data_IF_604688624945
#
_entry.id   IF_604688624945
#
_cell.length_a   1.000
_cell.length_b   1.000
_cell.length_c   1.000
_cell.angle_alpha   90.00
_cell.angle_beta   90.00
_cell.angle_gamma   90.00
#
_symmetry.space_group_name_H-M   'P 1'
#
loop_
_entity.id
_entity.type
_entity.pdbx_description
1 polymer ?
#
# COMPACT_ATOMS: atom_id res chain seq x y z
N UNK A 1 11.70 -6.38 8.96
CA UNK A 1 12.28 -7.70 9.16
C UNK A 1 13.07 -8.22 8.19
N UNK A 2 13.54 -7.94 7.06
CA UNK A 2 14.22 -8.79 6.30
C UNK A 2 15.76 -7.82 6.63
N UNK A 3 15.92 -6.75 6.16
CA UNK A 3 17.26 -6.13 6.74
C UNK A 3 17.36 -6.18 8.40
N UNK A 4 16.45 -5.89 9.21
CA UNK A 4 17.17 -6.22 10.62
C UNK A 4 17.50 -7.81 10.97
N UNK A 5 17.04 -8.55 10.50
CA UNK A 5 17.11 -9.87 10.77
C UNK A 5 16.99 -10.69 9.62
N UNK A 6 17.94 -10.96 8.61
CA UNK A 6 18.07 -11.30 7.07
C UNK A 6 17.91 -12.75 7.47
N UNK A 7 18.65 -13.67 8.68
CA UNK A 7 18.62 -15.15 8.97
C UNK A 7 17.65 -15.33 9.01
N UNK A 8 16.53 -14.60 9.82
CA UNK A 8 15.03 -15.31 9.85
C UNK A 8 14.02 -15.28 8.65
N UNK A 9 14.59 -14.58 7.54
CA UNK A 9 13.28 -14.51 6.36
C UNK A 9 14.31 -15.85 5.38
N UNK A 10 13.34 -16.19 4.55
CA UNK A 10 13.48 -17.32 3.69
C UNK A 10 13.50 -16.35 2.16
N UNK A 11 12.37 -15.62 2.49
CA UNK A 11 11.63 -15.02 0.89
C UNK A 11 11.10 -13.96 1.09
N UNK A 12 10.86 -12.69 0.51
CA UNK A 12 10.30 -11.34 0.42
C UNK A 12 8.68 -11.52 -0.62
N UNK A 13 7.95 -10.85 -0.29
CA UNK A 13 7.47 -10.74 -1.23
C UNK A 13 6.26 -8.88 -0.71
N UNK A 14 6.35 -8.55 -1.92
CA UNK A 14 5.58 -6.66 -1.46
C UNK A 14 4.89 -6.87 -2.96
N UNK A 15 3.18 -5.97 -2.98
CA UNK A 15 2.58 -5.77 -3.85
C UNK A 15 2.37 -4.28 -3.43
N UNK A 16 1.85 -3.41 -4.64
CA UNK A 16 1.60 -2.02 -4.87
C UNK A 16 3.05 -1.51 -4.77
N UNK A 17 3.30 -1.55 -2.96
CA UNK A 17 4.48 -0.75 -2.50
C UNK A 17 5.63 -1.56 -3.03
N UNK A 18 6.45 -0.39 -3.95
CA UNK A 18 7.86 -0.09 -4.48
C UNK A 18 9.05 -0.60 -2.99
N UNK A 19 10.24 -1.02 -2.51
CA UNK A 19 11.01 -1.03 -2.39
C UNK A 19 11.75 -0.02 -1.88
N UNK A 20 12.35 0.93 -1.21
CA UNK A 20 12.90 1.96 -0.84
C UNK A 20 14.14 1.73 -0.23
N UNK A 21 14.98 1.78 -0.27
CA UNK A 21 16.58 1.29 0.85
C UNK A 21 16.64 2.63 1.74
N UNK A 22 16.58 2.05 3.07
CA UNK A 22 17.41 3.42 3.77
C UNK A 22 17.79 4.70 3.45
N UNK A 23 17.30 5.72 3.98
CA UNK A 23 17.73 6.92 3.39
C UNK A 23 19.24 7.13 4.16
N UNK A 24 19.60 7.96 3.26
CA UNK A 24 21.56 8.49 4.12
C UNK A 24 21.20 9.85 4.42
N UNK A 25 19.86 10.49 4.09
CA UNK A 25 19.39 11.60 4.87
C UNK A 25 17.72 11.97 4.89
N UNK A 26 17.16 11.95 5.98
CA UNK A 26 15.96 12.72 6.12
C UNK A 26 15.37 14.04 5.35
N UNK A 27 14.89 12.99 4.22
CA UNK A 27 13.93 14.27 3.52
C UNK A 27 12.41 14.82 4.36
N UNK A 28 12.24 16.05 4.64
CA UNK A 28 10.97 16.74 4.80
C UNK A 28 10.11 16.05 4.01
N UNK A 29 9.00 15.54 4.67
CA UNK A 29 7.55 15.19 3.68
C UNK A 29 7.24 16.27 2.63
N UNK A 30 7.20 18.10 3.06
CA UNK A 30 7.04 19.04 2.16
C UNK A 30 8.40 18.92 0.57
N UNK A 31 9.42 18.41 1.20
CA UNK A 31 10.34 18.44 -0.15
C UNK A 31 9.34 17.02 -0.89
N UNK A 32 9.45 16.11 -0.40
CA UNK A 32 8.85 14.88 -0.55
C UNK A 32 7.76 14.60 -1.84
N UNK A 33 6.38 15.43 -1.08
CA UNK A 33 5.40 16.26 -2.22
C UNK A 33 5.40 17.25 -2.83
N UNK A 34 6.83 18.05 -2.94
CA UNK A 34 6.81 19.23 -4.09
C UNK A 34 7.64 18.50 -5.18
N UNK A 35 8.29 17.02 -5.30
CA UNK A 35 8.88 16.61 -5.95
C UNK A 35 7.32 15.44 -6.69
N UNK A 36 6.65 14.81 -5.82
CA UNK A 36 5.86 13.53 -6.29
C UNK A 36 4.69 14.29 -5.24
N UNK A 37 3.99 15.10 -6.14
CA UNK A 37 2.39 15.68 -5.72
C UNK A 37 1.63 14.39 -5.62
N UNK A 38 1.64 13.29 -5.84
CA UNK A 38 0.00 12.37 -5.83
C UNK A 38 1.07 11.80 -4.01
N UNK A 39 2.13 11.84 -3.57
CA UNK A 39 1.56 11.77 -2.28
C UNK A 39 1.16 12.78 -1.04
N UNK A 40 1.02 14.07 -1.79
CA UNK A 40 0.28 14.87 -0.77
C UNK A 40 -0.81 14.72 -0.16
N UNK A 41 -1.45 13.38 0.30
CA UNK A 41 -2.37 12.93 1.23
C UNK A 41 -1.61 12.60 1.98
N UNK A 42 -0.23 11.96 2.05
CA UNK A 42 1.02 11.60 3.73
C UNK A 42 0.56 12.83 4.19
N UNK A 43 0.42 14.26 3.83
CA UNK A 43 0.47 15.33 5.05
C UNK A 43 -0.93 15.66 5.41
N UNK A 44 -2.20 15.39 4.67
CA UNK A 44 -3.55 15.20 5.48
C UNK A 44 -3.33 14.05 6.71
N UNK A 45 -2.67 12.54 6.19
CA UNK A 45 -2.79 11.79 7.47
C UNK A 45 -1.74 11.60 8.39
N UNK A 46 -0.75 12.56 7.75
CA UNK A 46 0.26 12.78 9.03
C UNK A 46 -0.50 13.09 10.45
N UNK A 47 -1.43 14.41 9.98
CA UNK A 47 -1.92 15.25 10.88
C UNK A 47 -2.59 14.39 11.24
N UNK A 48 -2.76 13.41 12.29
CA UNK A 48 -3.23 12.04 12.51
C UNK A 48 -4.47 12.17 13.45
N UNK A 49 -4.06 13.07 14.78
CA UNK A 49 -4.94 13.46 15.70
C UNK A 49 -6.32 14.22 14.82
N UNK A 50 -6.01 15.32 13.80
CA UNK A 50 -7.21 15.99 13.27
C UNK A 50 -7.87 15.39 12.10
N UNK A 51 -7.05 14.48 11.56
CA UNK A 51 -7.71 13.42 10.19
C UNK A 51 -8.43 12.13 10.87
N UNK A 52 -7.77 11.46 11.80
CA UNK A 52 -8.32 10.44 12.69
C UNK A 52 -9.84 10.91 12.89
N UNK A 53 -10.05 11.63 14.09
CA UNK A 53 -11.72 12.16 14.26
C UNK A 53 -12.24 12.68 13.52
N UNK A 54 -11.84 13.37 12.29
CA UNK A 54 -12.77 13.21 11.09
C UNK A 54 -13.29 12.55 10.25
N UNK A 55 -12.91 11.35 10.32
CA UNK A 55 -13.18 10.31 9.43
C UNK A 55 -13.70 9.37 10.68
N UNK A 56 -13.52 9.32 12.07
CA UNK A 56 -14.44 8.93 12.96
C UNK A 56 -15.61 9.18 12.83
N UNK A 57 -16.31 10.17 12.17
CA UNK A 57 -17.15 10.92 12.41
C UNK A 57 -18.46 10.16 11.32
N UNK A 58 -17.41 9.49 9.88
CA UNK A 58 -18.24 9.04 8.90
C UNK A 58 -17.54 7.31 8.76
N UNK A 59 -17.81 6.49 9.19
CA UNK A 59 -16.44 5.69 8.79
C UNK A 59 -16.70 4.72 7.25
N UNK A 60 -17.81 4.96 7.63
CA UNK A 60 -18.38 4.21 6.56
C UNK A 60 -18.73 4.73 4.91
N UNK A 61 -18.84 6.03 5.02
CA UNK A 61 -18.70 7.14 3.89
C UNK A 61 -17.14 7.09 3.61
N UNK A 62 -16.24 6.90 4.46
CA UNK A 62 -14.58 6.99 4.12
C UNK A 62 -14.14 5.55 3.48
N UNK A 63 -14.68 4.73 4.00
CA UNK A 63 -14.24 3.04 4.24
C UNK A 63 -15.10 2.54 2.29
N UNK A 64 -16.12 3.31 2.12
CA UNK A 64 -16.81 3.12 1.09
C UNK A 64 -16.10 3.62 0.00
N UNK A 65 -15.27 5.16 0.07
CA UNK A 65 -15.24 5.87 -0.76
C UNK A 65 -13.43 4.82 -1.16
N UNK A 66 -12.75 4.73 0.04
CA UNK A 66 -11.28 4.12 -0.25
C UNK A 66 -11.17 2.90 -1.16
N UNK A 67 -12.37 1.99 -0.72
CA UNK A 67 -12.28 0.72 -1.01
C UNK A 67 -13.07 0.86 -2.90
N UNK A 68 -12.04 0.85 -3.75
CA UNK A 68 -12.37 0.76 -5.14
C UNK A 68 -11.60 0.00 -6.03
N UNK A 69 -12.03 -0.11 -7.19
CA UNK A 69 -11.41 -0.74 -8.42
C UNK A 69 -10.61 0.43 -8.95
N UNK A 70 -9.87 0.43 -9.90
CA UNK A 70 -9.60 1.82 -10.75
C UNK A 70 -10.26 2.13 -11.69
N UNK A 71 -11.35 1.68 -11.92
CA UNK A 71 -12.67 2.00 -13.06
C UNK A 71 -13.47 2.48 -11.83
N UNK A 72 -13.74 3.02 -10.42
CA UNK A 72 -14.90 3.49 -9.74
C UNK A 72 -14.16 4.20 -9.15
N UNK A 73 -12.98 5.09 -9.41
CA UNK A 73 -12.58 6.27 -9.10
C UNK A 73 -13.19 7.69 -9.26
N UNK A 74 -13.19 8.43 -8.60
CA UNK A 74 -14.37 9.87 -9.07
C UNK A 74 -13.54 10.52 -9.65
N UNK A 75 -14.00 10.85 -10.97
CA UNK A 75 -13.57 11.51 -12.00
C UNK A 75 -13.79 13.52 -11.90
N UNK A 76 -14.28 13.79 -10.76
CA UNK A 76 -14.98 14.84 -9.96
C UNK A 76 -13.63 15.18 -8.58
N UNK A 77 -13.34 13.97 -8.03
CA UNK A 77 -12.29 14.48 -6.51
C UNK A 77 -10.83 13.88 -6.85
N UNK A 78 -10.82 13.46 -7.91
CA UNK A 78 -9.70 12.44 -8.15
C UNK A 78 -8.66 12.84 -9.77
N UNK A 79 -7.38 13.34 -9.12
CA UNK A 79 -6.52 13.70 -10.65
C UNK A 79 -5.07 12.23 -10.65
N UNK A 80 -4.39 12.83 -11.59
CA UNK A 80 -3.19 11.94 -11.97
C UNK A 80 -2.21 12.97 -10.56
N UNK A 81 -2.47 14.56 -10.04
CA UNK A 81 -1.31 14.61 -9.18
C UNK A 81 -2.10 14.53 -8.06
N UNK A 82 -3.09 14.56 -7.46
CA UNK A 82 -3.19 14.09 -6.19
C UNK A 82 -4.79 13.51 -6.25
N UNK A 83 -4.85 12.04 -6.51
CA UNK A 83 -5.39 11.25 -6.89
C UNK A 83 -6.60 10.58 -5.39
N UNK A 84 -6.17 11.04 -4.43
CA UNK A 84 -7.40 10.53 -3.21
C UNK A 84 -6.88 11.91 -2.11
N UNK A 85 -6.54 13.33 -2.51
CA UNK A 85 -6.95 14.28 -1.51
C UNK A 85 -8.63 14.71 -1.59
N UNK A 86 -9.17 14.88 -2.90
CA UNK A 86 -10.53 15.29 -2.84
C UNK A 86 -11.58 14.30 -2.36
N UNK A 87 -10.90 12.91 -1.92
CA UNK A 87 -11.57 11.70 -1.21
C UNK A 87 -11.69 12.02 -0.13
N UNK A 88 -10.01 11.88 0.42
CA UNK A 88 -10.13 12.59 1.62
C UNK A 88 -11.18 13.35 2.56
N UNK A 89 -10.63 14.74 1.72
CA UNK A 89 -11.42 16.04 1.97
C UNK A 89 -13.55 15.75 1.94
N UNK A 90 -13.58 15.04 1.11
CA UNK A 90 -15.34 15.41 0.51
C UNK A 90 -15.59 14.27 1.85
N UNK A 91 -15.41 13.06 2.67
CA UNK A 91 -16.00 12.33 3.75
C UNK A 91 -17.03 12.75 4.53
N UNK A 92 -16.80 13.95 4.60
CA UNK A 92 -17.92 14.57 5.56
C UNK A 92 -19.14 14.92 4.98
N UNK A 93 -18.83 15.56 3.91
CA UNK A 93 -19.93 16.77 3.22
C UNK A 93 -19.84 16.44 1.57
N UNK A 94 -19.52 15.60 1.11
CA UNK A 94 -19.18 15.85 -0.40
C UNK A 94 -20.76 14.56 -0.36
N UNK A 95 -21.24 15.14 -2.08
CA UNK A 95 -22.62 14.04 -2.53
C UNK A 95 -22.38 13.42 -3.29
N UNK A 96 -20.81 13.39 -4.22
CA UNK A 96 -20.38 12.46 -4.95
C UNK A 96 -20.28 10.80 -4.64
N UNK A 97 -21.13 9.91 -5.49
CA UNK A 97 -21.58 8.67 -5.09
C UNK A 97 -20.79 7.93 -4.71
N UNK A 98 -19.41 8.36 -4.63
CA UNK A 98 -18.31 7.70 -4.00
C UNK A 98 -18.45 7.08 -2.85
N UNK A 99 -18.83 8.22 -2.41
CA UNK A 99 -19.18 7.94 -0.83
C UNK A 99 -20.60 7.09 -0.50
N UNK A 100 -21.57 6.97 -0.60
CA UNK A 100 -22.39 5.93 -0.52
C UNK A 100 -22.78 4.66 -1.37
N UNK A 101 -21.86 5.16 -2.82
CA UNK A 101 -22.38 3.40 -3.86
C UNK A 101 -21.25 2.66 -3.45
N UNK A 102 -21.05 1.37 -2.60
CA UNK A 102 -20.18 0.61 -2.50
C UNK A 102 -19.61 0.14 -3.87
N UNK A 103 -18.20 -0.11 -3.84
CA UNK A 103 -17.54 -0.95 -5.32
C UNK A 103 -17.93 -2.44 -5.22
N UNK A 104 -18.13 -2.63 -6.67
CA UNK A 104 -18.57 -3.80 -6.78
C UNK A 104 -17.56 -5.57 -6.56
N UNK A 105 -16.30 -4.75 -5.53
CA UNK A 105 -15.09 -5.71 -5.68
C UNK A 105 -15.26 -6.23 -3.94
N UNK A 106 -15.84 -6.07 -3.05
CA UNK A 106 -16.51 -6.63 -2.04
C UNK A 106 -18.04 -6.75 -1.69
N UNK A 107 -18.29 -7.51 -0.94
CA UNK A 107 -20.11 -7.77 -0.80
C UNK A 107 -20.12 -6.87 0.26
N UNK A 108 -21.68 -6.17 0.90
CA UNK A 108 -21.78 -5.34 1.62
C UNK A 108 -21.20 -5.76 3.45
N UNK A 109 -21.62 -7.09 3.64
CA UNK A 109 -21.07 -7.55 5.13
C UNK A 109 -19.68 -7.24 4.76
N UNK A 110 -18.78 -7.41 3.84
CA UNK A 110 -17.59 -7.54 3.87
C UNK A 110 -16.94 -6.24 4.42
N UNK A 111 -17.86 -5.01 3.61
CA UNK A 111 -17.57 -3.60 3.88
C UNK A 111 -18.40 -3.63 5.69
N UNK A 112 -19.27 -3.87 5.92
CA UNK A 112 -19.50 -3.61 6.85
C UNK A 112 -18.56 -3.76 8.19
N UNK A 113 -17.98 -4.93 8.15
CA UNK A 113 -16.80 -5.78 8.55
C UNK A 113 -15.73 -4.64 8.97
N UNK A 114 -15.29 -3.87 7.76
CA UNK A 114 -14.30 -3.22 8.18
C UNK A 114 -14.85 -1.55 9.07
N UNK A 115 -16.20 -1.18 8.57
CA UNK A 115 -16.65 -0.39 9.33
C UNK A 115 -16.64 -0.78 10.88
N UNK A 116 -17.71 -2.15 11.56
CA UNK A 116 -17.43 -1.67 12.42
C UNK A 116 -15.90 -1.84 13.33
N UNK A 117 -15.23 -2.65 12.48
CA UNK A 117 -13.36 -2.48 13.12
C UNK A 117 -12.49 -1.28 13.28
N UNK A 118 -13.24 -0.15 11.98
CA UNK A 118 -12.83 1.15 12.62
C UNK A 118 -13.66 1.82 13.32
N UNK A 119 -15.11 1.37 13.57
CA UNK A 119 -15.89 2.60 14.43
C UNK A 119 -15.33 1.93 16.10
N UNK A 120 -14.81 0.92 16.18
CA UNK A 120 -14.50 0.65 17.53
C UNK A 120 -13.01 0.85 17.86
N UNK A 121 -12.19 0.74 16.78
CA UNK A 121 -10.61 0.78 16.63
C UNK A 121 -10.16 2.38 16.85
N UNK A 122 -10.99 3.25 16.02
CA UNK A 122 -11.08 4.66 15.41
C UNK A 122 -9.91 4.77 14.61
N UNK A 123 -9.98 6.05 13.73
CA UNK A 123 -8.89 5.88 12.29
C UNK A 123 -7.67 6.81 12.83
N UNK A 124 -7.31 7.08 14.10
CA UNK A 124 -6.06 7.87 14.39
C UNK A 124 -4.72 7.16 14.35
N UNK A 125 -4.95 5.95 14.92
CA UNK A 125 -3.59 5.21 14.71
C UNK A 125 -3.16 4.61 13.53
N UNK A 126 -4.37 4.70 12.48
CA UNK A 126 -3.62 4.04 10.53
C UNK A 126 -3.27 5.24 10.48
N UNK A 127 -3.87 6.46 10.74
CA UNK A 127 -3.18 7.78 10.08
C UNK A 127 -1.87 7.56 10.53
N UNK A 128 -1.65 7.53 12.15
CA UNK A 128 -0.32 7.76 12.41
C UNK A 128 0.93 6.96 12.05
N UNK A 129 0.57 5.95 10.69
CA UNK A 129 1.79 5.60 10.65
C UNK A 129 2.06 6.75 9.08
N UNK A 130 1.91 7.88 8.98
CA UNK A 130 2.26 8.54 7.98
C UNK A 130 2.75 9.55 8.95
N UNK A 131 2.87 9.80 10.27
CA UNK A 131 3.47 10.38 11.17
C UNK A 131 5.16 10.46 11.23
N UNK A 132 5.35 8.43 11.48
CA UNK A 132 6.67 8.22 11.87
C UNK A 132 7.89 8.69 11.09
N UNK A 133 7.70 9.15 9.84
CA UNK A 133 8.85 8.84 9.27
C UNK A 133 10.68 9.56 9.68
N UNK A 134 9.86 10.04 10.70
CA UNK A 134 11.53 10.52 11.40
C UNK A 134 12.22 9.66 12.06
N UNK A 135 11.06 8.84 12.74
CA UNK A 135 11.53 7.53 13.60
C UNK A 135 12.16 6.63 12.46
N UNK A 136 11.20 5.98 11.94
CA UNK A 136 11.48 5.56 10.82
C UNK A 136 13.04 5.75 10.27
N UNK A 137 13.21 6.95 9.49
CA UNK A 137 14.67 6.96 9.27
C UNK A 137 15.65 7.04 10.67
N UNK A 138 15.28 7.30 11.24
CA UNK A 138 16.65 6.90 12.49
C UNK A 138 16.70 5.70 12.95
N UNK A 139 15.80 4.44 13.03
CA UNK A 139 15.74 3.00 13.12
C UNK A 139 16.31 2.44 11.81
N UNK A 140 16.35 3.00 10.88
CA UNK A 140 16.95 2.25 9.39
C UNK A 140 18.40 2.66 9.57
N UNK A 141 18.80 3.87 10.06
CA UNK A 141 20.51 4.39 9.88
C UNK A 141 21.29 3.12 10.72
N UNK A 142 22.25 2.67 9.34
CA UNK A 142 23.23 1.86 9.24
C UNK A 142 22.87 0.54 8.91
N UNK A 143 21.72 0.20 8.62
CA UNK A 143 20.76 -0.92 7.84
C UNK A 143 21.51 -1.54 6.05
N UNK A 144 21.61 -2.49 5.53
CA UNK A 144 21.97 -2.83 4.24
C UNK A 144 20.64 -1.95 3.60
N UNK A 145 21.04 -1.47 1.84
CA UNK A 145 20.50 -1.27 1.45
C UNK A 145 20.09 -2.27 0.45
N UNK A 146 20.24 -3.26 0.69
CA UNK A 146 20.55 -4.38 -0.08
C UNK A 146 20.37 -5.52 0.49
N UNK A 147 18.49 -6.34 0.25
CA UNK A 147 17.84 -7.45 -0.22
C UNK A 147 18.18 -8.72 -0.81
N UNK A 148 19.36 -9.42 -0.17
CA UNK A 148 19.47 -10.89 -1.11
C UNK A 148 18.56 -11.45 -1.25
N UNK A 149 17.67 -11.76 -0.55
CA UNK A 149 16.32 -12.87 0.02
C UNK A 149 15.97 -13.03 -1.82
N UNK A 150 15.57 -13.85 -2.31
CA UNK A 150 14.50 -14.29 -3.11
C UNK A 150 13.51 -13.24 -3.08
N UNK A 151 13.11 -12.46 -3.79
CA UNK A 151 12.25 -11.13 -4.09
C UNK A 151 11.17 -11.62 -4.92
N UNK A 152 9.45 -11.64 -4.51
CA UNK A 152 8.42 -11.15 -5.39
C UNK A 152 8.21 -9.41 -4.87
N UNK A 153 7.56 -9.11 -6.03
CA UNK A 153 7.06 -7.82 -6.29
C UNK A 153 5.95 -7.72 -7.58
N UNK A 154 4.47 -7.34 -7.02
CA UNK A 154 3.12 -7.29 -7.75
C UNK A 154 3.21 -6.34 -8.31
N UNK A 155 2.91 -5.61 -8.98
CA UNK A 155 2.26 -3.75 -9.31
C UNK A 155 1.12 -4.16 -9.87
N UNK A 156 0.11 -3.04 -9.70
CA UNK A 156 -0.97 -3.19 -10.44
C UNK A 156 -0.65 -2.18 -11.59
N UNK A 157 -1.09 -2.44 -12.60
CA UNK A 157 -1.00 -1.32 -13.89
C UNK A 157 -1.74 -0.25 -13.85
N UNK A 158 -2.65 -0.05 -13.26
CA UNK A 158 -3.43 0.98 -12.91
C UNK A 158 -3.74 1.81 -11.39
N UNK A 159 -2.45 1.66 -10.77
CA UNK A 159 -2.25 2.25 -9.41
C UNK A 159 -2.40 3.52 -9.66
N UNK A 160 -3.07 4.67 -9.18
CA UNK A 160 -2.86 6.23 -9.49
C UNK A 160 -1.77 6.56 -8.67
N UNK A 161 -1.46 5.91 -7.39
CA UNK A 161 -0.66 6.31 -6.12
C UNK A 161 0.59 5.47 -6.41
N UNK A 162 1.00 4.33 -6.40
CA UNK A 162 1.75 3.84 -6.45
C UNK A 162 2.30 2.98 -7.67
N UNK A 163 2.68 3.81 -8.65
CA UNK A 163 3.15 3.73 -9.75
C UNK A 163 3.93 2.59 -10.15
N UNK A 164 4.07 2.02 -11.23
CA UNK A 164 4.67 1.02 -11.72
C UNK A 164 5.96 1.86 -11.90
N UNK A 165 6.26 2.84 -12.14
CA UNK A 165 7.36 3.40 -12.41
C UNK A 165 8.08 3.74 -11.30
N UNK A 166 7.70 4.16 -10.15
CA UNK A 166 8.35 3.81 -8.70
C UNK A 166 8.91 2.85 -8.64
N UNK A 167 8.31 1.37 -9.03
CA UNK A 167 9.43 0.29 -8.89
C UNK A 167 10.87 0.04 -9.64
N UNK A 168 10.98 0.76 -10.91
CA UNK A 168 11.94 0.87 -11.73
C UNK A 168 13.09 0.55 -11.70
N UNK A 169 13.53 0.87 -10.36
CA UNK A 169 15.14 0.99 -9.80
C UNK A 169 15.11 -0.25 -8.48
N UNK A 170 14.59 -0.89 -8.48
CA UNK A 170 14.22 -1.81 -7.10
C UNK A 170 15.34 -3.20 -7.61
N UNK A 171 15.12 -3.43 -9.14
CA UNK A 171 16.65 -4.17 -9.81
C UNK A 171 17.93 -3.60 -9.02
N UNK A 172 18.39 -3.10 -9.00
CA UNK A 172 19.52 -2.30 -8.20
C UNK A 172 19.78 -2.73 -6.65
N UNK A 173 18.86 -3.15 -5.52
CA UNK A 173 18.80 -3.09 -4.49
C UNK A 173 17.86 -4.87 -3.83
N UNK A 174 17.68 -5.52 -5.22
CA UNK A 174 17.24 -6.67 -4.98
C UNK A 174 17.64 -7.45 -5.53
N UNK A 175 19.14 -8.52 -5.99
CA UNK A 175 19.13 -9.15 -7.02
C UNK A 175 18.87 -9.94 -7.71
N UNK A 176 17.96 -10.81 -6.82
CA UNK A 176 17.00 -11.83 -6.85
C UNK A 176 15.67 -11.17 -6.72
N UNK A 177 15.07 -10.42 -7.72
CA UNK A 177 13.68 -9.72 -7.77
C UNK A 177 13.30 -10.36 -8.81
N UNK A 178 12.00 -11.00 -8.99
CA UNK A 178 10.77 -11.18 -9.81
C UNK A 178 9.99 -10.21 -9.23
N UNK A 179 9.45 -9.62 -10.76
CA UNK A 179 8.49 -8.59 -11.20
C UNK A 179 7.31 -9.24 -11.69
N UNK A 180 6.24 -9.01 -11.20
CA UNK A 180 5.08 -8.98 -12.05
C UNK A 180 4.09 -7.77 -11.71
N UNK A 181 3.05 -7.80 -12.96
CA UNK A 181 2.75 -6.87 -13.38
C UNK A 181 1.02 -7.46 -13.71
N UNK A 182 -0.29 -6.46 -13.08
CA UNK A 182 -1.25 -7.22 -13.22
C UNK A 182 -2.12 -5.81 -13.68
N UNK A 183 -2.48 -6.56 -15.41
CA UNK A 183 -2.86 -4.72 -16.09
C UNK A 183 -4.04 -4.88 -15.75
N UNK A 184 -5.14 -5.37 -15.52
CA UNK A 184 -6.74 -4.77 -14.85
C UNK A 184 -6.47 -4.48 -13.69
N UNK A 185 -6.19 -3.89 -13.12
CA UNK A 185 -5.87 -3.42 -11.59
C UNK A 185 -5.85 -2.33 -11.21
N UNK A 186 -6.12 -1.64 -9.97
CA UNK A 186 -5.30 -0.65 -9.40
C UNK A 186 -5.08 -0.83 -7.74
N UNK A 187 -4.92 0.25 -6.99
CA UNK A 187 -4.20 0.19 -5.65
C UNK A 187 -4.79 -1.63 -5.14
N UNK A 188 -6.03 -1.98 -4.80
CA UNK A 188 -6.83 -3.25 -4.33
C UNK A 188 -6.67 -4.31 -5.00
N UNK A 189 -5.29 -4.56 -5.97
CA UNK A 189 -4.96 -5.59 -6.70
C UNK A 189 -5.51 -6.99 -6.21
N UNK A 190 -5.09 -7.24 -4.83
CA UNK A 190 -5.48 -8.19 -3.96
C UNK A 190 -7.05 -8.62 -4.13
N UNK A 191 -7.94 -7.88 -4.33
CA UNK A 191 -9.55 -7.84 -4.08
C UNK A 191 -9.70 -7.73 -5.71
N UNK A 192 -9.33 -6.99 -6.45
CA UNK A 192 -10.01 -6.87 -8.12
C UNK A 192 -8.99 -8.01 -9.00
N UNK A 193 -8.02 -8.59 -8.16
CA UNK A 193 -7.74 -9.74 -9.34
C UNK A 193 -6.96 -10.69 -8.63
N UNK A 194 -7.83 -10.93 -7.64
CA UNK A 194 -7.12 -12.54 -6.42
C UNK A 194 -6.92 -13.62 -7.34
N UNK A 195 -7.96 -14.24 -8.30
CA UNK A 195 -7.10 -15.41 -8.74
C UNK A 195 -5.92 -15.57 -9.48
N UNK A 196 -5.71 -14.18 -9.95
CA UNK A 196 -4.27 -13.82 -11.07
C UNK A 196 -3.33 -14.15 -9.75
N UNK A 197 -3.39 -12.89 -8.84
CA UNK A 197 -2.55 -12.64 -7.43
C UNK A 197 -2.25 -14.06 -7.09
N UNK A 198 -3.48 -14.55 -6.68
CA UNK A 198 -3.09 -16.37 -6.25
C UNK A 198 -1.88 -17.34 -6.96
N UNK A 199 -2.63 -17.00 -8.15
CA UNK A 199 -1.87 -18.22 -8.91
C UNK A 199 -0.53 -17.80 -8.77
N UNK A 200 0.30 -16.25 -9.28
CA UNK A 200 1.15 -15.30 -9.19
C UNK A 200 2.14 -16.51 -7.86
N UNK A 201 1.26 -16.05 -6.58
CA UNK A 201 1.95 -15.78 -5.62
C UNK A 201 2.31 -18.08 -5.18
N UNK A 202 1.09 -18.68 -5.54
CA UNK A 202 1.54 -20.14 -5.92
C UNK A 202 2.70 -20.28 -7.00
N UNK A 203 2.84 -19.64 -7.66
CA UNK A 203 4.20 -20.28 -8.78
C UNK A 203 4.98 -19.63 -8.22
N UNK A 204 5.45 -18.59 -7.50
CA UNK A 204 6.30 -17.95 -7.15
C UNK A 204 7.12 -18.82 -5.81
N UNK A 205 6.13 -18.70 -4.73
CA UNK A 205 6.18 -19.91 -3.13
C UNK A 205 6.53 -21.15 -4.10
N UNK A 206 6.31 -22.06 -4.74
CA UNK A 206 6.68 -23.23 -5.35
C UNK A 206 8.31 -23.07 -5.44
N UNK A 207 8.82 -21.92 -6.08
CA UNK A 207 10.34 -21.79 -6.42
C UNK A 207 11.09 -21.99 -5.07
N UNK A 208 10.38 -21.41 -3.97
CA UNK A 208 11.74 -20.87 -2.94
C UNK A 208 11.54 -22.08 -1.99
N UNK A 209 13.22 -22.24 -1.68
CA UNK A 209 13.60 -23.07 -0.86
C UNK A 209 13.10 -23.12 0.45
N UNK A 210 12.06 -24.79 1.22
CA UNK A 210 11.83 -24.85 2.24
C UNK A 210 13.32 -25.42 2.80
N UNK A 211 13.74 -24.33 4.44
CA UNK A 211 14.41 -24.91 5.00
C UNK A 211 14.42 -26.40 5.41
N UNK A 212 15.18 -26.81 5.42
CA UNK A 212 14.92 -28.67 6.34
C UNK A 212 14.29 -29.43 5.27
N UNK A 213 13.73 -29.53 3.86
CA UNK A 213 13.42 -30.39 2.79
C UNK A 213 14.69 -30.94 1.83
N UNK A 214 15.37 -31.55 2.76
CA UNK A 214 15.81 -32.91 2.01
C UNK A 214 15.00 -33.73 1.38
N UNK A 215 14.57 -33.85 0.11
CA UNK A 215 13.91 -34.80 -0.57
C UNK A 215 14.17 -35.83 -1.00
N UNK A 216 15.70 -36.09 -0.91
CA UNK A 216 16.32 -37.63 -0.91
C UNK A 216 15.81 -38.69 0.11
N UNK A 217 15.21 -38.67 0.56
CA UNK A 217 14.27 -39.85 1.35
C UNK A 217 13.14 -39.91 1.79
N UNK A 218 12.46 -40.20 0.52
CA UNK A 218 10.67 -40.95 0.38
C UNK A 218 11.37 -41.92 -0.51
#
# INVERSE_FOLDING_TARGET
MCLYHPKRVIAVGAVCTAYTPPAKRLMPLDVVVAKVPYFSYQKVLADAGNTGKMLDTAPRRFLTAVFRKHSEMSSTLENDKTPIIGTLQGVTSSTDPIFTQRSAMLLDEELQYYVDQYTRSKFQSTCQYYATREIDFKDEQGLPSTIAHPALFIAAANDHVLKPELARKMHRFLPNLETRVVDDAGHWVLWEQKERVNAMLKAWLAKIPVPGADRSKL
#
